data_IF_486808228463
#
_entry.id   IF_486808228463
#
_cell.length_a   1.000
_cell.length_b   1.000
_cell.length_c   1.000
_cell.angle_alpha   90.00
_cell.angle_beta   90.00
_cell.angle_gamma   90.00
#
_symmetry.space_group_name_H-M   'P 1'
#
loop_
_entity.id
_entity.type
_entity.pdbx_description
1 polymer ?
#
# COMPACT_ATOMS: atom_id res chain seq x y z
N UNK A 1 18.18 32.63 24.38
CA UNK A 1 16.96 33.03 23.65
C UNK A 1 15.98 32.23 23.54
N UNK A 2 14.77 32.31 23.27
CA UNK A 2 13.86 31.31 23.02
C UNK A 2 13.13 31.63 21.80
N UNK A 3 13.38 30.99 20.95
CA UNK A 3 12.99 30.38 19.73
C UNK A 3 11.49 30.69 19.50
N UNK A 4 10.53 30.68 20.76
CA UNK A 4 9.07 31.35 20.40
C UNK A 4 9.45 32.75 20.75
N UNK A 5 10.02 33.29 21.32
CA UNK A 5 10.42 35.46 21.27
C UNK A 5 10.73 35.58 19.68
N UNK A 6 11.24 34.60 18.98
CA UNK A 6 11.87 35.17 17.82
C UNK A 6 10.48 35.44 16.99
N UNK A 7 10.06 34.15 16.88
CA UNK A 7 8.51 33.89 16.12
C UNK A 7 7.52 34.75 15.86
N UNK A 8 7.39 35.54 17.17
CA UNK A 8 6.23 36.40 17.60
C UNK A 8 6.76 37.66 17.15
N UNK A 9 8.30 37.78 17.14
CA UNK A 9 8.76 39.20 17.17
C UNK A 9 8.54 39.48 15.11
N UNK A 10 8.37 38.59 14.14
CA UNK A 10 8.41 38.91 13.09
C UNK A 10 7.35 39.79 13.21
N UNK A 11 7.65 41.13 12.23
CA UNK A 11 6.89 42.04 11.67
C UNK A 11 5.77 41.68 11.10
N UNK A 12 4.52 41.39 12.14
CA UNK A 12 3.16 40.88 11.72
C UNK A 12 1.82 42.53 10.72
N UNK A 13 2.99 43.82 10.69
CA UNK A 13 2.18 44.76 10.46
C UNK A 13 2.56 44.92 9.34
N UNK A 14 2.69 44.36 7.98
CA UNK A 14 2.20 44.88 6.76
C UNK A 14 2.74 43.11 5.93
N UNK A 15 2.22 42.10 6.10
CA UNK A 15 2.45 41.07 5.03
C UNK A 15 2.34 41.65 3.66
N UNK A 16 3.49 42.05 2.61
CA UNK A 16 3.21 42.74 1.21
C UNK A 16 2.45 41.87 0.93
N UNK A 17 1.40 41.60 -0.20
CA UNK A 17 0.70 41.10 -0.98
C UNK A 17 1.25 39.98 -2.24
N UNK A 18 2.19 40.57 -2.49
CA UNK A 18 3.10 39.45 -3.39
C UNK A 18 3.77 38.21 -2.12
N UNK A 19 4.02 38.99 -0.86
CA UNK A 19 4.72 37.40 -0.06
C UNK A 19 3.12 36.46 0.38
N UNK A 20 2.02 36.58 0.70
CA UNK A 20 1.19 35.75 0.34
C UNK A 20 1.13 35.34 -0.65
N UNK A 21 0.99 35.68 -2.02
CA UNK A 21 0.73 35.02 -3.06
C UNK A 21 1.57 34.25 -3.51
N UNK A 22 3.09 34.59 -3.18
CA UNK A 22 4.32 33.37 -3.24
C UNK A 22 4.88 32.16 -2.13
N UNK A 23 3.97 32.37 -0.92
CA UNK A 23 3.43 31.78 0.01
C UNK A 23 2.81 30.53 -0.53
N UNK A 24 1.68 31.00 -1.31
CA UNK A 24 0.40 29.84 -1.24
C UNK A 24 1.11 29.10 -2.79
N UNK A 25 2.03 30.18 -3.75
CA UNK A 25 2.45 28.86 -4.65
C UNK A 25 3.07 28.29 -4.20
N UNK A 26 4.01 28.00 -3.07
CA UNK A 26 5.09 27.60 -2.99
C UNK A 26 4.33 26.37 -1.75
N UNK A 27 3.40 26.84 -0.92
CA UNK A 27 2.76 25.36 -0.57
C UNK A 27 1.70 24.94 -1.48
N UNK A 28 1.21 25.06 -2.63
CA UNK A 28 0.64 24.74 -3.65
C UNK A 28 1.83 23.90 -3.91
N UNK A 29 3.09 23.94 -4.17
CA UNK A 29 3.83 23.49 -4.94
C UNK A 29 4.50 22.46 -4.01
N UNK A 30 4.57 22.45 -2.63
CA UNK A 30 4.92 21.65 -2.19
C UNK A 30 3.83 20.65 -1.30
N UNK A 31 2.68 20.85 -1.89
CA UNK A 31 1.59 19.68 -1.77
C UNK A 31 1.16 19.16 -2.97
N UNK A 32 1.89 19.37 -4.04
CA UNK A 32 1.52 19.06 -5.10
C UNK A 32 2.86 17.69 -5.35
N UNK A 33 4.25 18.03 -4.85
CA UNK A 33 4.99 17.15 -4.55
C UNK A 33 4.90 16.25 -3.78
N UNK A 34 4.55 16.65 -2.74
CA UNK A 34 4.34 15.47 -1.54
C UNK A 34 3.20 14.68 -2.03
N UNK A 35 2.03 15.41 -3.11
CA UNK A 35 1.17 14.54 -3.69
C UNK A 35 1.49 13.43 -4.80
N UNK A 36 2.67 13.90 -5.46
CA UNK A 36 3.10 13.25 -6.38
C UNK A 36 4.35 11.78 -5.88
N UNK A 37 4.89 12.73 -4.49
CA UNK A 37 5.37 11.04 -4.30
C UNK A 37 4.75 10.24 -3.37
N UNK A 38 3.97 10.91 -2.58
CA UNK A 38 2.75 9.75 -2.16
C UNK A 38 2.54 8.47 -3.02
N UNK A 39 2.85 8.09 -3.93
CA UNK A 39 2.20 6.99 -4.33
C UNK A 39 3.85 6.60 -4.57
N UNK A 40 4.97 7.20 -4.70
CA UNK A 40 5.97 6.60 -4.64
C UNK A 40 6.63 5.94 -3.29
N UNK A 41 6.32 6.72 -1.95
CA UNK A 41 6.34 6.18 -0.74
C UNK A 41 5.31 4.89 -0.07
N UNK A 42 4.21 5.38 -0.60
CA UNK A 42 3.31 4.19 -0.47
C UNK A 42 3.94 2.61 -0.98
N UNK A 43 4.39 2.73 -2.16
CA UNK A 43 4.98 1.95 -3.55
C UNK A 43 6.00 1.04 -2.50
N UNK A 44 7.29 2.18 -1.98
CA UNK A 44 8.00 1.92 -1.14
C UNK A 44 7.63 1.54 0.14
N UNK A 45 6.77 1.53 1.07
CA UNK A 45 6.53 1.22 2.03
C UNK A 45 5.64 -0.08 2.40
N UNK A 46 5.02 -0.77 1.14
CA UNK A 46 4.62 -1.59 0.76
C UNK A 46 5.50 -2.63 0.68
N UNK A 47 6.61 -2.49 -0.37
CA UNK A 47 7.91 -3.06 -0.34
C UNK A 47 8.31 -3.64 1.19
N UNK A 48 8.83 -2.53 1.57
CA UNK A 48 9.35 -3.13 2.92
C UNK A 48 8.90 -3.60 4.02
N UNK A 49 6.96 -3.43 3.94
CA UNK A 49 6.07 -3.94 4.73
C UNK A 49 6.23 -6.00 4.03
N UNK A 50 6.43 -5.89 3.03
CA UNK A 50 6.84 -7.04 1.84
C UNK A 50 8.24 -7.47 2.43
N UNK A 51 9.00 -6.77 3.13
CA UNK A 51 10.46 -7.42 3.34
C UNK A 51 10.05 -7.74 4.81
N UNK A 52 9.68 -6.87 5.54
CA UNK A 52 10.14 -6.87 6.95
C UNK A 52 8.85 -8.44 7.59
N UNK A 53 7.16 -8.24 7.30
CA UNK A 53 5.83 -9.22 7.02
C UNK A 53 6.03 -9.53 5.59
N UNK A 54 6.42 -10.61 5.47
CA UNK A 54 6.14 -11.34 4.38
C UNK A 54 4.38 -11.88 4.39
N UNK A 55 3.42 -11.05 4.38
CA UNK A 55 2.30 -11.07 4.53
C UNK A 55 1.90 -11.47 2.83
N UNK A 56 1.25 -12.94 3.41
CA UNK A 56 0.80 -13.42 1.55
C UNK A 56 0.06 -12.16 0.84
N UNK A 57 0.50 -12.42 -0.09
CA UNK A 57 0.20 -11.36 -1.44
C UNK A 57 -1.23 -11.53 -2.00
N UNK A 58 -2.17 -10.85 -2.33
CA UNK A 58 -3.42 -11.78 -2.70
C UNK A 58 -3.53 -12.34 -3.80
N UNK A 59 -1.96 -12.16 -4.34
CA UNK A 59 -1.52 -13.64 -5.22
C UNK A 59 -0.94 -14.86 -4.85
N UNK A 60 -0.76 -14.83 -3.65
CA UNK A 60 -0.38 -16.04 -3.15
C UNK A 60 -1.79 -16.87 -2.64
N UNK A 61 -2.43 -16.46 -2.05
CA UNK A 61 -4.26 -16.93 -1.90
C UNK A 61 -4.81 -17.23 -2.92
N UNK A 62 -4.49 -16.36 -4.18
CA UNK A 62 -5.18 -17.24 -5.30
C UNK A 62 -4.17 -18.29 -5.92
N UNK A 63 -2.90 -18.43 -5.64
CA UNK A 63 -2.20 -19.86 -6.22
C UNK A 63 -2.98 -20.77 -5.52
N UNK A 64 -2.83 -20.57 -3.78
CA UNK A 64 -3.30 -21.55 -2.69
C UNK A 64 -4.87 -22.03 -3.01
N UNK A 65 -5.81 -21.55 -3.38
CA UNK A 65 -6.96 -21.60 -4.38
C UNK A 65 -7.24 -22.66 -5.44
N UNK A 66 -6.09 -22.39 -6.00
CA UNK A 66 -5.54 -22.98 -7.54
C UNK A 66 -5.26 -24.43 -6.81
N UNK A 67 -4.26 -24.45 -6.35
CA UNK A 67 -3.82 -25.88 -6.06
C UNK A 67 -4.71 -26.50 -4.97
N UNK A 68 -5.40 -26.13 -4.38
CA UNK A 68 -6.73 -26.58 -3.80
C UNK A 68 -7.41 -27.61 -4.55
N UNK A 69 -8.36 -26.35 -5.72
CA UNK A 69 -9.16 -27.43 -7.08
C UNK A 69 -8.23 -28.33 -7.50
N UNK A 70 -6.94 -27.97 -7.52
CA UNK A 70 -6.39 -29.10 -8.58
C UNK A 70 -5.98 -30.69 -8.02
N UNK A 71 -6.08 -30.21 -6.37
CA UNK A 71 -5.75 -31.36 -5.08
C UNK A 71 -7.01 -32.06 -5.24
N UNK A 72 -8.03 -30.97 -5.04
CA UNK A 72 -9.80 -31.69 -5.14
C UNK A 72 -9.99 -32.43 -6.49
N UNK A 73 -9.52 -31.74 -7.45
CA UNK A 73 -10.04 -33.11 -8.86
C UNK A 73 -9.25 -34.20 -8.91
N UNK A 74 -7.41 -33.54 -8.66
CA UNK A 74 -6.83 -35.38 -8.38
C UNK A 74 -7.45 -36.12 -7.34
N UNK A 75 -7.93 -35.92 -6.30
CA UNK A 75 -8.71 -36.45 -5.51
C UNK A 75 -9.92 -37.20 -5.59
N UNK A 76 -10.54 -36.20 -6.38
CA UNK A 76 -11.65 -37.27 -7.15
C UNK A 76 -11.79 -38.61 -7.94
N UNK A 77 -10.92 -37.81 -9.07
CA UNK A 77 -10.13 -38.57 -9.90
C UNK A 77 -9.63 -40.12 -9.45
N UNK A 78 -9.02 -39.98 -8.09
CA UNK A 78 -8.41 -41.50 -7.65
C UNK A 78 -9.18 -41.99 -7.18
N UNK A 79 -10.19 -41.23 -6.40
CA UNK A 79 -11.53 -41.97 -5.63
C UNK A 79 -12.71 -42.87 -6.57
N UNK A 80 -13.20 -42.41 -7.89
CA UNK A 80 -13.86 -42.51 -9.01
C UNK A 80 -13.32 -44.06 -9.33
N UNK A 81 -12.73 -44.56 -9.18
CA UNK A 81 -12.19 -45.71 -9.97
C UNK A 81 -12.40 -46.85 -8.70
N UNK A 82 -12.25 -46.93 -7.60
CA UNK A 82 -12.31 -47.19 -6.69
C UNK A 82 -13.58 -47.57 -6.07
N UNK A 83 -14.68 -46.59 -6.11
CA UNK A 83 -15.80 -46.57 -6.10
C UNK A 83 -16.69 -47.77 -6.73
N UNK A 84 -16.27 -47.87 -7.96
CA UNK A 84 -16.43 -48.40 -9.15
C UNK A 84 -16.15 -49.85 -9.06
N UNK A 85 -15.05 -50.03 -9.10
CA UNK A 85 -14.10 -51.55 -8.10
C UNK A 85 -15.04 -52.10 -7.44
N UNK A 86 -15.21 -51.33 -6.35
CA UNK A 86 -16.00 -52.02 -5.07
C UNK A 86 -17.80 -52.65 -5.24
N UNK A 87 -18.42 -51.88 -5.80
CA UNK A 87 -19.33 -52.40 -6.43
C UNK A 87 -19.56 -53.46 -7.47
N UNK A 88 -18.33 -53.89 -8.08
CA UNK A 88 -18.32 -54.62 -8.94
C UNK A 88 -17.56 -56.50 -8.33
N UNK A 89 -17.21 -56.25 -7.23
CA UNK A 89 -17.26 -57.74 -6.41
C UNK A 89 -18.31 -57.73 -5.28
#
# INVERSE_FOLDING_TARGET
MSFTATLFQAPMTAVPFMQLFTSMVQLTLLGALLMFFRPLLIGIARALVLVVRPRPTKDELAARRKLRLAQQAGAAAVAAPAEVRALRS
#
